data_IF_336395732565
#
_entry.id   IF_336395732565
#
_cell.length_a   1.000
_cell.length_b   1.000
_cell.length_c   1.000
_cell.angle_alpha   90.00
_cell.angle_beta   90.00
_cell.angle_gamma   90.00
#
_symmetry.space_group_name_H-M   'P 1'
#
loop_
_entity.id
_entity.type
_entity.pdbx_description
1 polymer ?
#
# COMPACT_ATOMS: atom_id res chain seq x y z
N UNK A 1 -32.76 -33.37 8.82
CA UNK A 1 -31.37 -32.40 7.90
C UNK A 1 -31.31 -31.06 8.85
N UNK A 2 -29.91 -31.15 9.38
CA UNK A 2 -29.17 -29.87 9.62
C UNK A 2 -28.75 -29.15 8.72
N UNK A 3 -29.12 -27.99 8.55
CA UNK A 3 -28.12 -26.77 7.71
C UNK A 3 -26.83 -26.95 7.84
N UNK A 4 -25.85 -26.28 6.89
CA UNK A 4 -24.67 -26.13 6.97
C UNK A 4 -23.39 -25.02 7.55
N UNK A 5 -22.85 -25.11 9.02
CA UNK A 5 -22.39 -23.76 9.24
C UNK A 5 -21.50 -23.19 8.12
N UNK A 6 -21.92 -21.39 8.70
CA UNK A 6 -21.43 -20.51 7.54
C UNK A 6 -20.04 -20.53 7.96
N UNK A 7 -19.37 -19.92 7.33
CA UNK A 7 -18.02 -20.02 7.04
C UNK A 7 -17.64 -18.77 8.15
N UNK A 8 -17.00 -18.90 9.21
CA UNK A 8 -15.97 -18.13 10.48
C UNK A 8 -14.96 -17.84 9.85
N UNK A 9 -14.11 -18.48 8.74
CA UNK A 9 -12.91 -18.68 8.23
C UNK A 9 -12.23 -16.95 7.80
N UNK A 10 -13.31 -16.33 7.05
CA UNK A 10 -12.62 -15.71 5.61
C UNK A 10 -12.75 -14.47 6.96
N UNK A 11 -13.42 -14.04 7.69
CA UNK A 11 -13.84 -12.32 8.34
C UNK A 11 -12.22 -12.57 9.61
N UNK A 12 -11.88 -13.69 10.18
CA UNK A 12 -10.90 -14.36 10.98
C UNK A 12 -9.60 -14.04 10.40
N UNK A 13 -9.43 -14.22 8.73
CA UNK A 13 -8.59 -14.38 7.92
C UNK A 13 -7.93 -12.76 7.49
N UNK A 14 -8.83 -11.73 7.40
CA UNK A 14 -9.10 -10.56 7.17
C UNK A 14 -8.54 -9.30 8.01
N UNK A 15 -9.00 -9.79 9.43
CA UNK A 15 -8.59 -9.64 10.86
C UNK A 15 -7.16 -9.42 11.13
N UNK A 16 -6.87 -10.78 11.02
CA UNK A 16 -5.22 -10.66 11.08
C UNK A 16 -4.53 -10.07 10.02
N UNK A 17 -4.50 -10.84 8.58
CA UNK A 17 -3.92 -9.87 7.42
C UNK A 17 -3.50 -7.86 8.10
N UNK A 18 -5.08 -7.62 8.71
CA UNK A 18 -5.13 -6.13 9.10
C UNK A 18 -4.30 -5.65 9.90
N UNK A 19 -3.81 -6.58 10.79
CA UNK A 19 -3.54 -6.55 12.56
C UNK A 19 -2.03 -6.79 11.97
N UNK A 20 -1.99 -7.19 11.19
CA UNK A 20 -0.04 -7.55 10.74
C UNK A 20 0.16 -6.32 9.67
N UNK A 21 -0.25 -5.96 8.40
CA UNK A 21 -0.44 -4.94 8.08
C UNK A 21 -0.04 -3.02 8.94
N UNK A 22 -1.03 -3.18 9.98
CA UNK A 22 -1.41 -2.20 11.08
C UNK A 22 0.33 -1.92 11.93
N UNK A 23 0.61 -3.27 12.07
CA UNK A 23 2.02 -3.46 12.73
C UNK A 23 3.19 -2.83 12.04
N UNK A 24 2.89 -3.02 11.12
CA UNK A 24 4.09 -2.61 9.81
C UNK A 24 3.76 -0.84 9.78
N UNK A 25 2.52 -0.96 9.73
CA UNK A 25 2.80 0.66 9.42
C UNK A 25 2.94 1.70 11.04
N UNK A 26 2.74 0.76 12.20
CA UNK A 26 3.00 1.33 13.45
C UNK A 26 4.29 1.41 13.59
N UNK A 27 5.84 0.62 12.92
CA UNK A 27 6.85 0.39 12.70
C UNK A 27 7.59 1.46 12.16
N UNK A 28 6.98 2.04 11.18
CA UNK A 28 7.27 3.18 10.13
C UNK A 28 6.84 4.50 10.83
N UNK A 29 5.68 4.57 11.44
CA UNK A 29 5.17 5.60 11.82
C UNK A 29 6.48 6.12 13.07
N UNK A 30 7.06 4.87 13.75
CA UNK A 30 7.85 5.42 14.76
C UNK A 30 9.93 5.29 14.00
N UNK A 31 9.41 5.97 12.49
CA UNK A 31 10.51 6.02 11.44
C UNK A 31 11.81 4.68 11.67
N UNK A 32 11.23 3.56 12.07
CA UNK A 32 12.25 2.74 12.23
C UNK A 32 11.97 2.66 10.47
N UNK A 33 13.88 2.68 10.07
CA UNK A 33 14.26 2.26 8.77
C UNK A 33 13.44 0.69 8.20
N UNK A 34 13.79 0.90 7.21
CA UNK A 34 13.22 -0.06 6.20
C UNK A 34 13.96 -1.66 6.08
N UNK A 35 15.31 -1.08 6.05
CA UNK A 35 16.59 -1.82 6.24
C UNK A 35 16.32 -2.53 7.75
N UNK A 36 16.32 -1.74 8.81
CA UNK A 36 15.60 -2.70 10.47
C UNK A 36 14.71 -3.19 10.45
N UNK A 37 13.28 -3.10 9.72
CA UNK A 37 12.35 -3.80 9.74
C UNK A 37 12.22 -5.29 9.18
N UNK A 38 12.31 -6.39 10.29
CA UNK A 38 12.28 -7.81 10.52
C UNK A 38 11.03 -8.47 10.31
N UNK A 39 10.63 -9.67 10.11
CA UNK A 39 9.58 -10.33 10.50
C UNK A 39 9.34 -10.84 11.70
N UNK A 40 10.25 -10.78 12.82
CA UNK A 40 10.24 -10.87 14.12
C UNK A 40 9.76 -9.70 14.40
N UNK A 41 9.82 -8.33 14.34
CA UNK A 41 9.69 -7.26 14.52
C UNK A 41 8.33 -6.82 14.31
N UNK A 42 8.18 -7.05 12.99
CA UNK A 42 6.02 -6.93 12.80
C UNK A 42 5.19 -8.25 13.56
N UNK A 43 6.25 -9.16 13.62
CA UNK A 43 5.10 -10.80 14.41
C UNK A 43 5.12 -10.28 15.92
N UNK A 44 6.34 -9.43 16.48
CA UNK A 44 6.35 -8.73 18.03
C UNK A 44 5.37 -7.40 17.93
N UNK A 45 5.46 -6.77 17.09
CA UNK A 45 4.40 -5.58 17.43
C UNK A 45 2.95 -5.85 17.21
N UNK A 46 2.78 -6.86 16.48
CA UNK A 46 1.25 -7.04 15.96
C UNK A 46 0.78 -8.24 16.52
N UNK A 47 1.67 -8.74 17.95
CA UNK A 47 1.44 -9.69 19.07
C UNK A 47 0.83 -11.00 18.78
N UNK A 48 1.63 -11.51 17.59
CA UNK A 48 1.47 -12.98 16.75
C UNK A 48 2.68 -13.69 17.29
N UNK A 49 2.82 -14.98 16.63
CA UNK A 49 3.46 -15.70 16.79
C UNK A 49 4.53 -15.94 15.14
N UNK A 50 5.43 -16.03 14.76
CA UNK A 50 6.61 -15.66 13.85
C UNK A 50 5.80 -16.74 12.82
N UNK A 51 5.64 -18.13 13.20
CA UNK A 51 4.94 -19.44 12.64
C UNK A 51 3.82 -18.87 11.73
N UNK A 52 2.85 -18.35 12.41
CA UNK A 52 1.94 -17.25 11.85
C UNK A 52 1.51 -16.53 11.16
N UNK A 53 2.48 -16.07 10.80
CA UNK A 53 3.29 -14.66 9.97
C UNK A 53 2.61 -15.22 8.79
N UNK A 54 3.63 -16.40 8.55
CA UNK A 54 3.95 -16.78 7.92
C UNK A 54 2.87 -17.92 6.16
N UNK A 55 1.86 -17.83 8.00
CA UNK A 55 0.12 -18.21 6.82
C UNK A 55 -0.37 -17.12 6.10
N UNK A 56 -0.15 -15.81 6.37
CA UNK A 56 -0.37 -14.82 5.20
C UNK A 56 0.81 -14.00 4.46
N UNK A 57 1.85 -13.81 4.63
CA UNK A 57 2.71 -13.15 4.27
C UNK A 57 4.42 -13.85 3.78
N UNK A 58 3.72 -14.41 3.09
CA UNK A 58 5.89 -14.70 2.90
C UNK A 58 7.05 -13.97 3.19
N UNK A 59 7.21 -12.88 3.17
CA UNK A 59 8.18 -11.86 3.73
C UNK A 59 7.45 -10.61 4.11
N UNK A 60 8.55 -9.53 4.98
CA UNK A 60 8.16 -8.24 5.21
C UNK A 60 7.89 -7.60 3.90
N UNK A 61 8.35 -7.80 2.70
CA UNK A 61 7.71 -6.84 1.32
C UNK A 61 6.66 -7.31 0.52
N UNK A 62 6.10 -8.14 1.24
CA UNK A 62 4.48 -8.45 0.72
C UNK A 62 3.50 -7.77 1.83
N UNK A 63 4.22 -7.76 2.91
CA UNK A 63 3.07 -6.95 4.37
C UNK A 63 3.33 -5.20 3.78
N UNK A 64 4.53 -4.77 3.44
CA UNK A 64 4.86 -3.20 2.95
C UNK A 64 4.18 -3.10 1.42
N UNK A 65 4.21 -4.04 0.59
CA UNK A 65 3.07 -3.91 -1.02
C UNK A 65 1.45 -3.60 -0.31
N UNK A 66 1.89 -4.78 0.82
CA UNK A 66 -0.09 -4.45 1.17
C UNK A 66 -0.91 -3.27 1.51
N UNK A 67 0.67 -2.58 2.49
CA UNK A 67 0.59 -1.37 2.88
C UNK A 67 0.10 -0.11 1.97
N UNK A 68 1.15 -0.27 1.01
CA UNK A 68 1.48 0.42 -0.06
C UNK A 68 0.23 0.18 -0.82
N UNK A 69 -0.79 -0.57 -0.81
CA UNK A 69 -2.04 0.10 -1.79
C UNK A 69 -2.60 1.22 -1.42
N UNK A 70 -2.99 0.99 0.00
CA UNK A 70 -3.90 2.49 0.28
C UNK A 70 -2.83 3.74 0.06
N UNK A 71 -1.79 3.77 -0.41
CA UNK A 71 -0.56 5.11 -1.22
C UNK A 71 -1.14 5.13 -2.44
N UNK A 72 -1.38 4.27 -2.95
CA UNK A 72 -1.80 4.13 -4.03
C UNK A 72 -2.78 3.90 -4.90
N UNK A 73 -4.25 3.84 -4.20
CA UNK A 73 -5.88 3.66 -4.23
C UNK A 73 -5.71 5.37 -3.95
N UNK A 74 -5.14 6.08 -3.21
CA UNK A 74 -5.33 7.29 -2.63
C UNK A 74 -4.66 8.35 -3.70
N UNK A 75 -3.42 7.82 -4.75
CA UNK A 75 -3.03 8.57 -5.45
C UNK A 75 -3.36 8.08 -7.21
N UNK A 76 -4.38 7.21 -7.09
CA UNK A 76 -4.86 6.86 -8.46
C UNK A 76 -6.73 7.45 -8.51
N UNK A 77 -6.88 7.72 -6.80
CA UNK A 77 -8.02 8.90 -6.42
C UNK A 77 -8.07 9.42 -6.94
N UNK A 78 -6.94 10.97 -7.50
CA UNK A 78 -6.58 12.31 -7.46
C UNK A 78 -7.36 12.10 -9.31
N UNK A 79 -6.91 11.00 -10.16
CA UNK A 79 -7.31 11.39 -11.34
C UNK A 79 -8.23 11.36 -11.75
N UNK A 80 -9.68 10.33 -10.78
CA UNK A 80 -10.96 10.11 -11.30
C UNK A 80 -11.81 11.10 -11.68
N UNK A 81 -11.38 12.27 -10.83
CA UNK A 81 -12.25 13.61 -11.35
C UNK A 81 -12.46 14.52 -12.90
N UNK A 82 -11.69 13.40 -13.63
CA UNK A 82 -11.10 14.07 -14.79
C UNK A 82 -10.75 13.47 -16.04
N UNK A 83 -11.20 11.97 -15.62
CA UNK A 83 -11.10 10.95 -16.60
C UNK A 83 -12.43 11.09 -17.21
N UNK A 84 -11.88 11.50 -18.65
CA UNK A 84 -13.05 11.97 -19.74
C UNK A 84 -12.83 12.76 -20.48
N UNK A 85 -12.46 14.22 -19.39
CA UNK A 85 -12.59 15.40 -19.85
C UNK A 85 -10.95 16.40 -20.46
N UNK A 86 -10.91 17.09 -21.23
CA UNK A 86 -9.98 17.83 -20.94
C UNK A 86 -9.59 18.46 -19.88
N UNK A 87 -8.21 18.12 -19.67
CA UNK A 87 -7.25 18.73 -18.75
C UNK A 87 -6.62 20.33 -18.57
N UNK A 88 -7.17 21.10 -18.14
CA UNK A 88 -7.15 22.57 -18.15
C UNK A 88 -5.54 22.10 -16.95
N UNK A 89 -4.90 23.60 -17.29
CA UNK A 89 -3.91 23.86 -16.53
C UNK A 89 -4.35 23.89 -14.87
N UNK A 90 -5.43 24.81 -14.31
CA UNK A 90 -5.90 25.00 -13.26
C UNK A 90 -5.93 23.03 -12.60
N UNK A 91 -6.23 22.71 -13.43
CA UNK A 91 -6.87 20.78 -12.67
C UNK A 91 -5.71 20.48 -12.48
N UNK A 92 -4.82 20.56 -13.83
CA UNK A 92 -3.71 19.85 -13.65
C UNK A 92 -2.24 20.31 -12.31
N UNK A 93 -2.66 21.80 -12.21
CA UNK A 93 -1.81 22.32 -11.03
C UNK A 93 -2.63 21.98 -9.35
N UNK A 94 -4.12 21.96 -9.33
CA UNK A 94 -4.64 20.87 -8.37
C UNK A 94 -4.73 19.62 -7.83
N UNK A 95 -4.05 19.12 -8.82
CA UNK A 95 -3.71 17.70 -9.01
C UNK A 95 -2.31 17.36 -8.45
N UNK A 96 -1.50 18.32 -9.29
CA UNK A 96 -0.19 17.93 -8.66
C UNK A 96 -0.10 18.64 -7.19
N UNK A 97 -0.74 19.15 -6.25
CA UNK A 97 -0.70 19.62 -5.26
C UNK A 97 -1.25 18.48 -4.03
N UNK A 98 -2.29 17.86 -5.00
CA UNK A 98 -3.09 16.82 -3.99
C UNK A 98 -1.93 15.52 -3.97
N UNK A 99 -1.37 15.63 -4.86
CA UNK A 99 -0.37 14.40 -5.44
C UNK A 99 0.25 14.44 -4.38
N UNK A 100 1.18 15.71 -3.98
CA UNK A 100 2.61 16.25 -2.93
C UNK A 100 1.77 15.51 -1.84
N UNK A 101 0.53 16.33 -1.30
CA UNK A 101 -0.22 16.43 -0.26
C UNK A 101 -0.18 14.77 0.13
N UNK A 102 -0.74 13.40 -0.91
CA UNK A 102 -0.79 12.40 -0.58
C UNK A 102 0.39 11.63 -0.05
N UNK A 103 1.27 12.26 -0.70
CA UNK A 103 3.06 11.64 -0.30
C UNK A 103 3.29 12.21 1.02
N UNK A 104 2.87 13.47 1.49
CA UNK A 104 3.30 13.47 3.01
C UNK A 104 2.47 13.33 3.60
N UNK A 105 1.25 13.40 3.64
CA UNK A 105 0.50 12.36 4.29
C UNK A 105 1.33 11.16 5.11
N UNK A 106 1.13 10.00 3.90
CA UNK A 106 2.02 8.92 3.81
C UNK A 106 3.27 8.88 3.49
N UNK A 107 4.25 9.98 4.07
CA UNK A 107 5.42 9.83 3.95
C UNK A 107 6.49 8.58 4.53
N UNK A 108 6.52 8.15 5.65
CA UNK A 108 6.94 6.82 5.78
C UNK A 108 6.91 5.85 4.97
N UNK A 109 5.28 5.29 4.75
CA UNK A 109 4.94 4.65 4.13
C UNK A 109 6.26 4.82 2.47
N UNK A 110 5.69 5.52 1.82
CA UNK A 110 6.24 5.91 0.94
C UNK A 110 7.80 6.06 0.59
N UNK A 111 8.67 6.23 1.75
CA UNK A 111 10.02 6.23 1.70
C UNK A 111 10.58 5.01 2.05
N UNK A 112 9.58 3.63 2.50
CA UNK A 112 9.66 2.59 3.06
C UNK A 112 9.62 1.85 1.52
N UNK A 113 8.50 2.11 0.48
CA UNK A 113 8.45 1.65 -0.31
C UNK A 113 9.32 1.95 -1.96
N UNK A 114 10.07 2.82 -1.86
CA UNK A 114 11.27 3.80 -2.41
C UNK A 114 12.17 3.01 -2.18
N UNK A 115 12.77 2.69 -0.72
CA UNK A 115 13.71 2.09 -0.54
C UNK A 115 13.78 0.48 -0.92
N UNK A 116 12.31 0.00 -0.98
CA UNK A 116 12.27 -1.45 -1.11
C UNK A 116 12.28 -1.82 -2.85
N UNK A 117 12.14 -0.62 -3.60
CA UNK A 117 11.31 -1.00 -5.24
C UNK A 117 12.61 -1.67 -5.56
N UNK A 118 13.58 -1.56 -5.44
CA UNK A 118 14.85 -2.06 -6.18
C UNK A 118 15.24 -4.06 -5.36
N UNK A 119 14.97 -4.16 -4.29
CA UNK A 119 15.18 -5.45 -3.78
C UNK A 119 14.09 -6.54 -3.45
N UNK A 120 12.67 -5.85 -3.10
CA UNK A 120 11.47 -6.12 -2.76
C UNK A 120 10.85 -6.52 -3.84
N UNK A 121 10.55 -7.89 -4.34
CA UNK A 121 9.86 -7.68 -5.69
C UNK A 121 8.26 -7.76 -5.35
N UNK A 122 7.76 -7.69 -4.23
CA UNK A 122 6.41 -7.56 -4.73
C UNK A 122 5.67 -5.77 -3.88
N UNK A 123 6.91 -5.62 -3.16
CA UNK A 123 7.17 -4.03 -3.63
C UNK A 123 7.52 -3.12 -4.98
N UNK A 124 8.25 -3.68 -5.79
CA UNK A 124 8.64 -3.46 -6.92
C UNK A 124 7.23 -3.45 -7.99
N UNK A 125 6.62 -4.81 -8.10
CA UNK A 125 5.15 -4.72 -8.95
C UNK A 125 4.65 -3.45 -8.59
N UNK A 126 3.95 -3.42 -7.23
CA UNK A 126 3.39 -2.28 -6.72
C UNK A 126 3.82 -0.76 -6.96
N UNK A 127 4.95 -0.25 -7.16
CA UNK A 127 5.57 1.01 -7.39
C UNK A 127 5.46 0.83 -8.74
N UNK A 128 5.38 0.23 -9.42
CA UNK A 128 5.41 -0.19 -11.26
C UNK A 128 3.96 0.22 -11.65
N UNK A 129 3.23 -0.50 -10.76
CA UNK A 129 1.55 -0.25 -11.27
C UNK A 129 1.08 0.96 -11.20
N UNK A 130 1.49 1.96 -10.43
CA UNK A 130 1.09 2.98 -10.48
C UNK A 130 1.25 3.80 -11.61
N UNK A 131 2.61 4.02 -12.18
CA UNK A 131 3.02 4.73 -14.01
C UNK A 131 2.23 3.92 -14.79
N UNK A 132 2.63 2.29 -14.72
CA UNK A 132 1.81 1.71 -15.57
C UNK A 132 -0.09 2.03 -15.87
N UNK A 133 -0.22 2.49 -15.08
CA UNK A 133 -1.91 2.74 -14.77
C UNK A 133 -2.08 4.15 -15.14
N UNK A 134 -1.04 5.13 -14.28
CA UNK A 134 -1.28 6.96 -14.64
C UNK A 134 -0.82 7.46 -15.82
N UNK A 135 0.21 6.86 -16.34
CA UNK A 135 0.69 7.25 -17.52
C UNK A 135 -0.77 7.23 -19.10
N UNK A 136 -0.86 6.36 -19.43
CA UNK A 136 -2.03 6.19 -20.10
C UNK A 136 -3.01 7.37 -19.68
N UNK A 137 -3.74 8.08 -18.80
CA UNK A 137 -5.02 8.42 -18.05
C UNK A 137 -4.33 9.93 -18.35
N UNK A 138 -2.90 10.23 -18.75
CA UNK A 138 -2.54 11.70 -18.36
C UNK A 138 -1.78 11.84 -20.03
N UNK A 139 -1.32 10.92 -21.13
CA UNK A 139 -0.61 11.25 -22.28
C UNK A 139 -0.95 11.92 -23.42
N UNK A 140 -2.34 11.58 -23.53
CA UNK A 140 -3.36 11.65 -25.00
C UNK A 140 -4.02 13.57 -24.47
N UNK A 141 -4.24 13.88 -23.01
CA UNK A 141 -4.51 15.08 -22.48
C UNK A 141 -3.96 16.37 -22.19
N UNK A 142 -2.67 16.18 -22.14
CA UNK A 142 -2.13 17.88 -22.27
C UNK A 142 -2.27 18.56 -23.69
N UNK A 143 -2.88 19.68 -23.87
CA UNK A 143 -3.06 20.25 -24.98
C UNK A 143 -2.10 21.52 -24.44
#
# INVERSE_FOLDING_TARGET
MTPPTANTTTPHRAEVKAQIVAALAALLEREVRWAEVTVDAIAAEAGIKRTLFYNYFKDRGEVLAELGLEVRDALLGISSDWVGTTLSPEVLKQDLIRYIEVQQKHSQISRAMRDASSSEGAVRELWESLPRTMIPLTADRII
#
